data_IF_934177115112
#
_entry.id   IF_934177115112
#
_cell.length_a   1.000
_cell.length_b   1.000
_cell.length_c   1.000
_cell.angle_alpha   90.00
_cell.angle_beta   90.00
_cell.angle_gamma   90.00
#
_symmetry.space_group_name_H-M   'P 1'
#
loop_
_entity.id
_entity.type
_entity.pdbx_description
1 polymer ?
#
# COMPACT_ATOMS: atom_id res chain seq x y z
N UNK A 1 2.64 40.20 6.71
CA UNK A 1 3.24 38.58 6.63
C UNK A 1 2.77 38.24 7.89
N UNK A 2 1.65 37.49 8.10
CA UNK A 2 0.66 36.97 9.53
C UNK A 2 1.56 35.67 9.73
N UNK A 3 1.98 35.57 10.47
CA UNK A 3 3.03 34.21 10.87
C UNK A 3 1.87 33.14 11.36
N UNK A 4 1.81 32.33 10.33
CA UNK A 4 0.88 31.14 10.32
C UNK A 4 1.37 30.41 11.58
N UNK A 5 1.70 31.05 12.56
CA UNK A 5 1.90 29.63 13.81
C UNK A 5 0.84 29.30 14.65
N UNK A 6 0.78 28.01 14.62
CA UNK A 6 -0.81 27.54 15.32
C UNK A 6 -0.69 28.36 16.78
N UNK A 7 -1.49 28.47 17.47
CA UNK A 7 -1.94 29.26 18.56
C UNK A 7 -1.27 28.03 19.72
N UNK A 8 -0.45 28.84 20.49
CA UNK A 8 0.10 27.80 21.89
C UNK A 8 -1.33 27.03 22.59
N UNK A 9 -0.90 25.96 22.68
CA UNK A 9 -1.67 24.94 23.00
C UNK A 9 -1.62 24.91 24.57
N UNK A 10 -2.19 25.58 25.60
CA UNK A 10 -1.99 25.59 27.01
C UNK A 10 -2.13 24.11 27.71
N UNK A 11 -0.46 23.78 28.21
CA UNK A 11 -0.44 22.61 28.94
C UNK A 11 -1.43 23.07 30.06
N UNK A 12 -2.04 21.99 30.37
CA UNK A 12 -2.79 21.78 31.66
C UNK A 12 -1.86 21.54 32.62
N UNK A 13 -1.69 22.28 33.91
CA UNK A 13 -0.82 21.98 35.48
C UNK A 13 -1.53 19.88 35.85
N UNK A 14 -2.61 19.69 35.48
CA UNK A 14 -2.79 18.34 36.11
C UNK A 14 -3.37 17.24 34.60
N UNK A 15 -1.93 16.70 34.02
CA UNK A 15 -2.57 15.55 33.16
C UNK A 15 -2.75 14.42 34.29
N UNK A 16 -4.05 13.75 34.05
CA UNK A 16 -4.41 12.64 34.15
C UNK A 16 -3.48 11.18 34.16
N UNK A 17 -3.31 10.02 34.85
CA UNK A 17 -2.30 9.25 34.77
C UNK A 17 -2.26 8.76 33.45
N UNK A 18 -2.04 8.83 32.34
CA UNK A 18 -2.11 8.48 31.26
C UNK A 18 -1.28 7.15 30.69
N UNK A 19 -1.55 6.64 31.46
CA UNK A 19 -0.85 4.99 31.42
C UNK A 19 -2.45 4.38 31.41
N UNK A 20 -3.20 4.17 30.54
CA UNK A 20 -4.42 3.33 29.97
C UNK A 20 -3.64 1.49 30.28
N UNK A 21 -2.62 1.30 29.77
CA UNK A 21 -1.47 0.04 30.34
C UNK A 21 -0.63 -0.18 31.11
N UNK A 22 -0.89 -0.17 32.81
CA UNK A 22 0.24 0.37 33.20
C UNK A 22 1.27 -1.22 33.98
N UNK A 23 1.43 -1.91 33.08
CA UNK A 23 2.27 -3.24 32.78
C UNK A 23 2.76 -3.32 31.28
N UNK A 24 2.86 -2.66 30.86
CA UNK A 24 3.43 -2.30 29.18
C UNK A 24 4.04 -0.86 29.29
N UNK A 25 5.30 -1.01 29.13
CA UNK A 25 5.87 0.47 28.73
C UNK A 25 6.10 0.67 26.77
N UNK A 26 4.86 0.91 26.54
CA UNK A 26 4.18 1.38 24.65
C UNK A 26 4.87 2.82 25.44
N UNK A 27 5.68 2.93 24.46
CA UNK A 27 5.74 4.72 24.31
C UNK A 27 4.40 5.77 23.76
N UNK A 28 4.02 6.95 23.61
CA UNK A 28 2.71 7.61 23.69
C UNK A 28 2.56 7.60 22.25
N UNK A 29 4.14 8.22 21.19
CA UNK A 29 3.78 8.24 20.14
C UNK A 29 4.19 7.23 19.40
N UNK A 30 3.69 6.66 18.20
CA UNK A 30 3.93 5.55 17.49
C UNK A 30 5.02 6.20 16.94
N UNK A 31 6.25 4.87 16.53
CA UNK A 31 7.55 5.40 15.49
C UNK A 31 7.25 5.66 14.20
N UNK A 32 8.04 6.25 13.40
CA UNK A 32 7.58 6.64 11.95
C UNK A 32 8.05 5.08 11.17
N UNK A 33 8.54 4.17 11.95
CA UNK A 33 8.54 2.81 11.36
C UNK A 33 6.96 2.03 11.24
N UNK A 34 6.68 2.20 12.57
CA UNK A 34 5.53 1.89 12.67
C UNK A 34 4.13 2.49 11.98
N UNK A 35 4.31 3.90 11.70
CA UNK A 35 3.99 5.03 11.37
C UNK A 35 3.40 4.80 9.58
N UNK A 36 4.65 4.16 8.93
CA UNK A 36 5.21 3.79 7.49
C UNK A 36 4.58 2.28 7.34
N UNK A 37 4.67 1.42 8.41
CA UNK A 37 3.48 0.10 8.37
C UNK A 37 2.08 -0.17 8.38
N UNK A 38 1.51 1.41 8.62
CA UNK A 38 0.14 1.63 8.77
C UNK A 38 -0.70 1.20 7.62
N UNK A 39 -1.66 0.12 7.74
CA UNK A 39 -2.67 0.00 6.57
C UNK A 39 -3.18 1.15 5.50
N UNK A 40 -2.89 1.33 4.43
CA UNK A 40 -3.45 2.54 3.82
C UNK A 40 -4.78 3.15 3.96
N UNK A 41 -5.63 2.28 3.96
CA UNK A 41 -6.95 2.78 4.79
C UNK A 41 -7.10 3.69 6.18
N UNK A 42 -6.83 2.92 6.95
CA UNK A 42 -6.16 3.52 8.59
C UNK A 42 -5.08 4.46 8.47
N UNK A 43 -3.95 4.89 7.61
CA UNK A 43 -3.60 6.04 7.24
C UNK A 43 -4.41 7.01 6.87
N UNK A 44 -5.20 6.90 6.19
CA UNK A 44 -6.20 7.93 5.49
C UNK A 44 -7.28 8.13 6.31
N UNK A 45 -7.79 7.19 7.14
CA UNK A 45 -8.72 7.82 8.19
C UNK A 45 -7.90 8.47 9.55
N UNK A 46 -6.76 8.70 9.86
CA UNK A 46 -5.78 9.65 10.51
C UNK A 46 -5.49 10.59 10.15
N UNK A 47 -4.95 10.64 8.82
CA UNK A 47 -4.04 12.30 8.66
C UNK A 47 -4.78 12.73 7.01
N UNK A 48 -5.72 12.07 6.89
CA UNK A 48 -6.29 11.98 5.46
C UNK A 48 -5.40 11.68 4.22
N UNK A 49 -6.20 11.81 2.95
CA UNK A 49 -5.69 11.24 1.61
C UNK A 49 -4.27 12.32 1.36
N UNK A 50 -3.37 11.65 1.22
CA UNK A 50 -2.40 12.16 1.31
C UNK A 50 -2.29 12.26 0.00
N UNK A 51 -1.63 13.28 -1.62
CA UNK A 51 -1.65 13.37 -2.68
C UNK A 51 -0.41 12.17 -3.07
N UNK A 52 -0.77 11.18 -3.42
CA UNK A 52 -0.28 10.55 -3.80
C UNK A 52 -0.39 10.28 -5.73
N UNK A 53 0.57 10.14 -6.25
CA UNK A 53 0.26 9.63 -7.96
C UNK A 53 -0.69 8.52 -7.95
N UNK A 54 -1.48 8.74 -8.83
CA UNK A 54 -2.40 7.75 -9.31
C UNK A 54 -1.65 6.33 -9.95
N UNK A 55 -1.93 5.29 -9.52
CA UNK A 55 -1.38 3.46 -9.50
C UNK A 55 -1.85 2.94 -9.61
N UNK A 56 -1.32 1.71 -10.70
CA UNK A 56 -2.14 1.00 -10.24
C UNK A 56 -1.31 -0.42 -8.84
N UNK A 57 -1.75 -1.52 -8.45
CA UNK A 57 -1.24 -2.60 -7.89
C UNK A 57 -2.11 -3.88 -7.89
N UNK A 58 -1.22 -4.82 -7.82
CA UNK A 58 -1.33 -6.15 -8.40
C UNK A 58 -1.03 -6.88 -7.32
N UNK A 59 -2.34 -7.54 -7.11
CA UNK A 59 -2.13 -8.33 -5.71
C UNK A 59 -2.12 -10.00 -6.18
N UNK A 60 -1.73 -11.03 -6.22
CA UNK A 60 -1.35 -12.52 -5.92
C UNK A 60 -1.07 -13.41 -4.97
N UNK A 61 -1.64 -14.74 -4.72
CA UNK A 61 -0.92 -15.86 -3.90
C UNK A 61 0.33 -16.16 -4.62
N UNK A 62 1.03 -16.97 -3.94
CA UNK A 62 1.97 -18.28 -4.09
C UNK A 62 1.14 -18.72 -5.48
N UNK A 63 1.82 -18.94 -5.38
CA UNK A 63 1.72 -20.58 -6.76
C UNK A 63 2.55 -21.57 -7.27
N UNK A 64 1.98 -22.30 -7.56
CA UNK A 64 3.80 -23.78 -8.03
C UNK A 64 3.59 -22.96 -9.69
N UNK A 65 4.77 -23.27 -9.72
CA UNK A 65 5.07 -23.54 -11.10
C UNK A 65 6.71 -22.68 -11.08
N UNK A 66 7.46 -22.62 -12.42
CA UNK A 66 9.10 -22.21 -12.74
C UNK A 66 8.93 -21.08 -12.60
N UNK A 67 7.28 -20.40 -13.00
CA UNK A 67 7.40 -18.94 -13.34
C UNK A 67 7.38 -17.57 -11.71
N UNK A 68 6.95 -18.51 -10.82
CA UNK A 68 6.67 -17.70 -9.35
C UNK A 68 7.94 -17.33 -9.12
N UNK A 69 8.75 -17.88 -9.15
CA UNK A 69 10.24 -17.15 -8.57
C UNK A 69 10.54 -15.73 -9.61
N UNK A 70 10.28 -15.43 -11.06
CA UNK A 70 10.37 -14.36 -11.56
C UNK A 70 9.02 -13.44 -11.33
N UNK A 71 7.76 -14.07 -10.87
CA UNK A 71 6.84 -13.05 -10.94
C UNK A 71 7.17 -12.67 -9.80
N UNK A 72 8.09 -13.01 -8.45
CA UNK A 72 8.48 -12.13 -7.41
C UNK A 72 9.24 -11.34 -7.45
N UNK A 73 10.38 -11.77 -8.45
CA UNK A 73 11.59 -10.91 -8.95
C UNK A 73 10.90 -8.96 -9.46
N UNK A 74 10.11 -9.68 -10.35
CA UNK A 74 9.02 -8.27 -10.98
C UNK A 74 8.34 -7.60 -10.19
N UNK A 75 7.72 -8.25 -9.54
CA UNK A 75 6.93 -7.72 -7.84
C UNK A 75 7.49 -7.10 -6.91
N UNK A 76 9.02 -7.30 -6.61
CA UNK A 76 10.00 -6.95 -6.05
C UNK A 76 10.71 -5.38 -6.23
N UNK A 77 10.59 -5.68 -8.02
CA UNK A 77 11.31 -4.27 -8.69
C UNK A 77 9.98 -3.03 -8.84
N UNK A 78 9.10 -3.13 -8.66
CA UNK A 78 7.78 -2.52 -8.64
C UNK A 78 8.41 -1.00 -7.82
N UNK A 79 7.76 0.24 -7.55
CA UNK A 79 7.59 1.25 -7.07
C UNK A 79 7.59 0.84 -5.42
N UNK A 80 6.41 0.07 -4.90
CA UNK A 80 6.12 -0.27 -3.82
C UNK A 80 5.99 -1.89 -3.55
N UNK A 81 6.16 -2.50 -2.75
CA UNK A 81 6.35 -4.15 -2.69
C UNK A 81 5.67 -4.27 -1.40
N UNK A 82 4.89 -4.86 -0.48
CA UNK A 82 4.11 -5.88 0.18
C UNK A 82 3.66 -6.98 0.49
N UNK A 83 4.33 -7.80 1.28
CA UNK A 83 3.55 -9.22 1.83
C UNK A 83 2.47 -8.63 2.64
N UNK A 84 1.27 -9.18 2.28
CA UNK A 84 0.20 -9.31 3.24
C UNK A 84 -0.14 -10.27 3.87
N UNK A 85 -0.41 -10.71 4.78
CA UNK A 85 -1.09 -11.75 6.09
C UNK A 85 -0.03 -12.23 6.28
N UNK A 86 0.05 -13.92 6.16
CA UNK A 86 1.40 -14.97 6.65
C UNK A 86 0.71 -16.41 6.12
N UNK A 87 1.44 -17.40 5.99
CA UNK A 87 1.12 -18.70 5.45
C UNK A 87 0.03 -18.78 4.52
N UNK A 88 -0.88 -19.61 4.80
CA UNK A 88 -2.34 -19.40 3.64
C UNK A 88 -2.78 -18.46 3.38
N UNK A 89 -2.71 -17.07 4.08
CA UNK A 89 -3.11 -15.87 3.33
C UNK A 89 -2.44 -15.35 2.98
N UNK A 90 -0.96 -15.70 3.03
CA UNK A 90 -0.22 -14.29 2.07
C UNK A 90 -0.32 -13.98 0.11
N UNK A 91 -0.50 -12.85 0.85
CA UNK A 91 -0.94 -12.50 -0.71
C UNK A 91 0.46 -11.40 -1.02
N UNK A 92 0.81 -11.41 -2.33
CA UNK A 92 1.99 -10.26 -2.68
C UNK A 92 1.56 -8.85 -3.04
N UNK A 93 1.62 -7.84 -2.71
CA UNK A 93 1.35 -6.86 -3.43
C UNK A 93 2.14 -6.02 -3.90
N UNK A 94 2.09 -5.72 -5.21
CA UNK A 94 2.96 -5.02 -5.98
C UNK A 94 2.27 -3.62 -7.00
N UNK A 95 2.85 -2.20 -6.30
CA UNK A 95 2.13 -0.89 -6.71
C UNK A 95 3.28 -0.50 -8.28
N UNK A 96 2.55 -0.25 -9.05
CA UNK A 96 3.21 0.85 -10.21
C UNK A 96 2.85 1.86 -10.48
N UNK A 97 3.36 2.83 -11.08
CA UNK A 97 3.22 4.35 -11.27
C UNK A 97 2.86 4.47 -13.16
N UNK A 98 1.99 4.86 -13.41
CA UNK A 98 1.82 4.67 -15.30
C UNK A 98 3.06 4.57 -15.91
N UNK A 99 4.21 5.37 -15.73
CA UNK A 99 5.02 5.41 -16.41
C UNK A 99 5.75 3.68 -15.90
N UNK A 100 5.26 3.09 -15.49
CA UNK A 100 6.02 1.68 -15.19
C UNK A 100 5.14 0.84 -15.83
N UNK A 101 4.83 1.05 -16.75
CA UNK A 101 3.26 0.42 -17.75
C UNK A 101 3.66 -0.58 -18.23
N UNK A 102 5.40 -1.04 -19.18
CA UNK A 102 5.61 -1.92 -19.26
C UNK A 102 5.86 -2.65 -18.35
N UNK A 103 6.60 -2.81 -16.98
CA UNK A 103 6.49 -4.12 -15.84
C UNK A 103 5.52 -4.50 -15.23
N UNK A 104 4.49 -3.87 -14.87
CA UNK A 104 3.19 -3.79 -14.66
C UNK A 104 2.84 -5.32 -15.79
N UNK A 105 2.85 -4.95 -17.23
CA UNK A 105 2.56 -5.66 -18.25
C UNK A 105 3.05 -7.27 -18.00
N UNK A 106 4.56 -7.06 -17.86
CA UNK A 106 5.74 -8.21 -17.55
C UNK A 106 5.10 -9.20 -16.83
N UNK A 107 4.43 -8.47 -15.18
CA UNK A 107 4.30 -9.44 -14.27
C UNK A 107 2.89 -9.79 -14.22
N UNK A 108 1.54 -8.95 -15.17
CA UNK A 108 0.32 -9.38 -15.13
C UNK A 108 0.36 -10.36 -15.92
N UNK A 109 1.75 -11.04 -17.29
CA UNK A 109 1.43 -11.87 -18.21
C UNK A 109 1.51 -12.98 -17.58
N UNK A 110 1.72 -13.01 -16.20
CA UNK A 110 2.43 -14.33 -15.69
C UNK A 110 1.45 -14.71 -14.86
N UNK A 111 0.78 -13.48 -13.96
CA UNK A 111 0.33 -13.49 -12.46
C UNK A 111 -1.49 -13.33 -13.02
N UNK A 112 -1.72 -12.62 -13.79
CA UNK A 112 -2.95 -12.55 -14.49
C UNK A 112 -3.77 -13.85 -14.95
N UNK A 113 -3.06 -14.77 -15.18
CA UNK A 113 -4.08 -16.37 -15.24
C UNK A 113 -5.01 -16.97 -14.31
N UNK A 114 -4.47 -16.54 -13.10
CA UNK A 114 -4.44 -17.04 -11.70
C UNK A 114 -5.87 -16.23 -10.83
N UNK A 115 -7.02 -16.89 -10.35
CA UNK A 115 -8.41 -16.52 -9.73
C UNK A 115 -8.14 -15.29 -9.04
N UNK A 116 -6.61 -15.99 -8.55
CA UNK A 116 -6.02 -15.44 -6.82
C UNK A 116 -5.62 -13.92 -7.42
N UNK A 117 -5.69 -13.61 -8.28
CA UNK A 117 -4.74 -12.12 -8.94
C UNK A 117 -5.60 -11.28 -8.71
N UNK A 118 -5.81 -10.24 -8.23
CA UNK A 118 -6.45 -8.95 -7.83
C UNK A 118 -5.77 -7.52 -8.63
N UNK A 119 -6.14 -6.45 -9.19
CA UNK A 119 -6.08 -5.58 -9.94
C UNK A 119 -6.42 -4.48 -9.16
N UNK A 120 -5.67 -3.55 -8.37
CA UNK A 120 -6.38 -1.77 -7.30
C UNK A 120 -6.08 -0.78 -8.01
N UNK A 121 -6.97 -0.16 -7.69
CA UNK A 121 -6.47 1.30 -8.58
C UNK A 121 -6.09 2.48 -6.94
N UNK A 122 -5.33 2.99 -6.83
CA UNK A 122 -4.83 3.34 -5.57
C UNK A 122 -4.75 2.62 -4.71
N UNK A 123 -4.21 1.03 -4.06
CA UNK A 123 -4.48 0.39 -3.36
C UNK A 123 -6.09 0.27 -2.99
N UNK A 124 -7.23 0.68 -3.69
CA UNK A 124 -8.21 0.18 -3.63
C UNK A 124 -9.23 -0.47 -4.69
N UNK A 125 -10.16 -1.73 -4.22
CA UNK A 125 -10.71 -2.93 -4.94
C UNK A 125 -11.41 -1.86 -5.93
N UNK A 126 -11.57 -1.80 -7.27
CA UNK A 126 -12.20 -1.31 -7.99
C UNK A 126 -13.33 -2.29 -9.16
N UNK A 127 -14.49 -1.92 -9.31
CA UNK A 127 -15.05 -2.66 -10.18
C UNK A 127 -14.56 -2.68 -11.61
N UNK A 128 -14.60 -4.17 -12.39
CA UNK A 128 -13.50 -4.26 -13.64
C UNK A 128 -12.50 -3.27 -13.97
N UNK A 129 -11.47 -3.63 -12.34
CA UNK A 129 -10.08 -3.13 -12.59
C UNK A 129 -9.43 -3.88 -13.72
N UNK A 130 -9.28 -5.09 -13.85
CA UNK A 130 -8.52 -5.61 -14.55
C UNK A 130 -8.76 -5.43 -15.88
N UNK A 131 -10.58 -5.21 -16.51
CA UNK A 131 -10.75 -5.31 -17.56
C UNK A 131 -11.22 -3.99 -18.21
N UNK A 132 -11.29 -2.85 -17.43
CA UNK A 132 -10.97 -1.25 -18.10
C UNK A 132 -9.63 -0.76 -17.69
N UNK A 133 -8.65 -0.49 -16.68
CA UNK A 133 -7.85 -0.10 -16.71
C UNK A 133 -7.05 -0.53 -16.90
N UNK A 134 -6.70 -1.86 -17.00
CA UNK A 134 -4.89 -2.47 -17.95
C UNK A 134 -5.36 -2.36 -19.17
N UNK A 135 -6.15 -2.27 -19.90
CA UNK A 135 -6.27 -1.89 -21.71
C UNK A 135 -5.80 -0.28 -21.70
N UNK A 136 -6.42 0.47 -20.90
CA UNK A 136 -5.66 1.98 -20.64
C UNK A 136 -4.37 2.45 -20.52
N UNK A 137 -3.80 1.38 -19.67
CA UNK A 137 -2.70 1.41 -18.88
C UNK A 137 -1.54 1.14 -20.16
N UNK A 138 -2.08 0.07 -20.69
CA UNK A 138 -1.01 -0.69 -21.83
C UNK A 138 -0.92 0.62 -23.00
N UNK A 139 -2.35 1.33 -23.49
CA UNK A 139 -1.82 2.28 -24.33
C UNK A 139 -1.07 3.47 -24.07
N UNK A 140 -0.33 3.47 -22.64
CA UNK A 140 1.08 4.06 -22.39
C UNK A 140 2.25 3.81 -22.65
N UNK A 141 2.68 2.08 -23.55
CA UNK A 141 3.65 1.32 -23.56
C UNK A 141 3.87 1.55 -24.78
N UNK A 142 4.95 2.35 -25.27
CA UNK A 142 5.52 2.54 -26.86
C UNK A 142 6.20 1.82 -27.43
#
# INVERSE_FOLDING_TARGET
MSDNNPPPVPVLDYRPIERFWPYVDLPEQPTPEELASLHPELAEALFGQPRRPFSLSVEFSPFDGPDYARALELARAAADYRDLGAGPTLRHRARFLPREASALRDLFDIVGRFDSTDVLVDDKPVPYARELWLPLVWFLIR
#
